data_IF_809939006000
#
_entry.id   IF_809939006000
#
_cell.length_a   1.000
_cell.length_b   1.000
_cell.length_c   1.000
_cell.angle_alpha   90.00
_cell.angle_beta   90.00
_cell.angle_gamma   90.00
#
_symmetry.space_group_name_H-M   'P 1'
#
loop_
_entity.id
_entity.type
_entity.pdbx_description
1 polymer ?
#
# COMPACT_ATOMS: atom_id res chain seq x y z
N UNK A 1 -4.56 -22.92 -8.31
CA UNK A 1 -3.73 -21.87 -8.52
C UNK A 1 -4.12 -20.61 -7.41
N UNK A 2 -5.56 -20.69 -7.67
CA UNK A 2 -6.03 -19.41 -6.58
C UNK A 2 -5.13 -19.23 -5.23
N UNK A 3 -5.07 -20.17 -4.46
CA UNK A 3 -4.59 -20.15 -2.49
C UNK A 3 -2.81 -19.97 -3.15
N UNK A 4 -2.79 -20.78 -3.94
CA UNK A 4 -0.76 -20.62 -4.14
C UNK A 4 -0.70 -19.43 -4.21
N UNK A 5 -0.66 -18.29 -4.98
CA UNK A 5 -0.12 -16.96 -5.28
C UNK A 5 -0.53 -16.21 -4.14
N UNK A 6 -1.34 -16.32 -2.89
CA UNK A 6 -1.62 -16.11 -2.16
C UNK A 6 -0.55 -16.41 -0.98
N UNK A 7 -0.83 -17.96 -0.58
CA UNK A 7 0.78 -18.97 -0.22
C UNK A 7 2.17 -17.94 -0.44
N UNK A 8 2.05 -17.98 -1.81
CA UNK A 8 3.28 -17.22 -2.10
C UNK A 8 3.61 -15.17 -1.51
N UNK A 9 2.69 -14.64 -2.01
CA UNK A 9 2.30 -13.20 -1.75
C UNK A 9 2.56 -13.53 0.27
N UNK A 10 2.70 -13.83 0.71
CA UNK A 10 2.68 -14.32 2.28
C UNK A 10 4.64 -14.42 2.62
N UNK A 11 5.36 -14.83 1.14
CA UNK A 11 6.63 -14.95 1.86
C UNK A 11 7.47 -14.01 1.65
N UNK A 12 7.51 -12.66 2.63
CA UNK A 12 7.63 -11.62 2.46
C UNK A 12 9.82 -12.29 2.31
N UNK A 13 10.03 -13.10 3.04
CA UNK A 13 11.41 -13.12 3.38
C UNK A 13 12.12 -14.16 2.02
N UNK A 14 11.32 -14.48 1.67
CA UNK A 14 12.07 -15.71 0.59
C UNK A 14 12.59 -14.50 -0.88
N UNK A 15 13.61 -14.18 -0.55
CA UNK A 15 14.12 -13.24 -1.73
C UNK A 15 15.91 -13.63 -1.92
N UNK A 16 16.41 -13.29 -2.80
CA UNK A 16 18.33 -12.94 -2.42
C UNK A 16 18.31 -11.99 -1.86
N UNK A 17 17.98 -11.41 -1.43
CA UNK A 17 18.48 -9.95 -0.54
C UNK A 17 17.53 -9.42 0.35
N UNK A 18 17.39 -11.31 1.21
CA UNK A 18 16.59 -11.01 2.38
C UNK A 18 17.60 -9.98 3.68
N UNK A 19 18.30 -9.34 4.24
CA UNK A 19 19.00 -8.61 5.04
C UNK A 19 18.32 -7.40 4.81
N UNK A 20 18.22 -6.67 3.27
CA UNK A 20 18.04 -5.81 2.86
C UNK A 20 16.26 -5.25 3.08
N UNK A 21 15.67 -6.26 2.75
CA UNK A 21 14.06 -6.46 3.25
C UNK A 21 13.69 -6.10 4.57
N UNK A 22 14.57 -6.98 5.57
CA UNK A 22 14.86 -7.05 6.74
C UNK A 22 14.68 -5.44 7.24
N UNK A 23 15.51 -4.99 6.80
CA UNK A 23 16.13 -3.99 7.59
C UNK A 23 15.44 -2.53 7.11
N UNK A 24 14.61 -2.80 5.57
CA UNK A 24 13.44 -1.67 5.03
C UNK A 24 12.35 -2.13 6.31
N UNK A 25 11.77 -3.43 6.23
CA UNK A 25 11.01 -3.56 7.17
C UNK A 25 10.94 -2.94 8.16
N UNK A 26 11.97 -3.37 9.33
CA UNK A 26 12.39 -2.50 10.77
C UNK A 26 12.36 -1.12 10.36
N UNK A 27 12.90 -0.21 9.41
CA UNK A 27 12.77 1.14 8.99
C UNK A 27 11.53 1.53 9.14
N UNK A 28 10.64 0.74 8.40
CA UNK A 28 9.20 1.11 8.28
C UNK A 28 8.16 1.40 8.96
N UNK A 29 8.91 0.27 9.89
CA UNK A 29 7.93 -0.44 11.34
C UNK A 29 8.37 0.76 12.13
N UNK A 30 9.37 1.08 12.57
CA UNK A 30 10.01 2.23 13.29
C UNK A 30 9.03 3.71 12.76
N UNK A 31 9.25 4.01 11.72
CA UNK A 31 8.45 5.30 10.90
C UNK A 31 7.00 5.10 11.36
N UNK A 32 6.25 4.03 11.34
CA UNK A 32 4.61 3.71 11.35
C UNK A 32 4.16 3.75 12.71
N UNK A 33 4.87 3.30 13.97
CA UNK A 33 5.12 3.50 15.06
C UNK A 33 4.86 5.00 16.38
N UNK A 34 5.86 5.68 15.37
CA UNK A 34 6.46 7.28 15.37
C UNK A 34 5.49 8.20 15.67
N UNK A 35 4.18 8.12 15.43
CA UNK A 35 3.07 9.11 15.65
C UNK A 35 2.45 8.77 15.93
N UNK A 36 2.23 7.66 16.42
CA UNK A 36 0.90 6.48 17.66
C UNK A 36 2.06 6.91 19.10
N UNK A 37 3.44 6.74 19.39
CA UNK A 37 4.25 6.85 20.61
C UNK A 37 4.49 7.87 21.09
N UNK A 38 4.78 8.69 19.91
CA UNK A 38 5.46 10.55 20.70
C UNK A 38 4.30 11.47 20.34
N UNK A 39 4.17 12.23 21.58
CA UNK A 39 2.92 13.02 22.14
C UNK A 39 2.83 14.22 20.88
N UNK A 40 3.09 14.13 19.75
CA UNK A 40 2.88 15.30 18.76
C UNK A 40 1.73 15.37 18.23
N UNK A 41 1.10 16.55 18.16
CA UNK A 41 -0.18 17.45 18.02
C UNK A 41 -1.28 16.80 18.64
N UNK A 42 -2.84 17.06 18.34
CA UNK A 42 -3.90 16.77 18.88
C UNK A 42 -4.68 15.44 18.46
N UNK A 43 -4.80 14.44 19.00
CA UNK A 43 -5.39 13.13 18.75
C UNK A 43 -6.93 12.95 19.36
N UNK A 44 -7.44 14.25 19.63
CA UNK A 44 -9.09 14.19 19.80
C UNK A 44 -9.53 15.05 18.83
N UNK A 45 -10.08 14.09 17.78
CA UNK A 45 -10.95 14.06 16.69
C UNK A 45 -12.59 14.63 17.49
N UNK A 46 -12.75 14.47 18.79
CA UNK A 46 -14.74 14.72 18.89
C UNK A 46 -15.09 15.66 18.23
N UNK A 47 -14.64 16.88 18.34
CA UNK A 47 -15.30 17.90 17.42
C UNK A 47 -15.39 17.87 16.18
N UNK A 48 -14.99 16.71 15.42
CA UNK A 48 -15.38 16.49 13.86
C UNK A 48 -16.22 15.51 13.91
N UNK A 49 -16.35 14.83 14.83
CA UNK A 49 -16.93 13.21 15.06
C UNK A 49 -18.49 13.23 15.78
N UNK A 50 -18.45 14.89 16.61
CA UNK A 50 -19.97 15.10 16.97
C UNK A 50 -20.60 16.24 15.49
N UNK A 51 -19.67 16.52 15.11
CA UNK A 51 -20.27 17.71 13.76
C UNK A 51 -20.95 16.80 12.50
N UNK A 52 -20.05 15.86 12.41
CA UNK A 52 -20.58 14.35 11.61
C UNK A 52 -22.20 13.66 12.30
N UNK A 53 -21.92 13.58 13.28
CA UNK A 53 -23.61 13.19 13.97
C UNK A 53 -24.32 13.96 14.16
N UNK A 54 -24.15 15.16 14.42
CA UNK A 54 -25.30 16.56 14.01
C UNK A 54 -25.60 16.48 12.48
N UNK A 55 -24.94 16.46 11.49
CA UNK A 55 -25.80 16.10 10.28
C UNK A 55 -25.89 15.07 9.94
N UNK A 56 -25.31 14.04 10.44
CA UNK A 56 -26.56 13.10 10.53
C UNK A 56 -27.82 12.58 10.89
N UNK A 57 -27.96 13.60 11.68
CA UNK A 57 -29.41 13.90 12.82
C UNK A 57 -30.10 14.85 12.08
N UNK A 58 -29.52 15.42 10.88
CA UNK A 58 -30.09 16.39 9.78
C UNK A 58 -29.98 17.93 10.44
N UNK A 59 -29.40 18.39 11.11
CA UNK A 59 -28.59 19.54 11.37
C UNK A 59 -27.65 19.79 10.70
N UNK A 60 -27.81 20.75 10.09
CA UNK A 60 -26.68 21.02 8.58
C UNK A 60 -26.10 22.39 9.16
N UNK A 61 -26.33 23.00 10.17
CA UNK A 61 -25.90 24.54 10.67
C UNK A 61 -24.85 24.22 11.65
N UNK A 62 -23.77 23.46 11.13
CA UNK A 62 -22.62 22.68 11.97
C UNK A 62 -21.25 23.71 11.24
N UNK A 63 -20.50 23.92 11.94
CA UNK A 63 -19.10 25.15 11.72
C UNK A 63 -18.39 24.29 10.40
N UNK A 64 -17.93 24.52 9.97
CA UNK A 64 -16.82 24.23 8.91
C UNK A 64 -15.68 24.01 9.08
N UNK A 65 -15.26 22.86 8.33
CA UNK A 65 -14.22 21.81 8.86
C UNK A 65 -12.86 22.45 9.43
N UNK A 66 -12.66 23.47 8.58
CA UNK A 66 -11.33 24.34 9.18
C UNK A 66 -11.25 24.70 10.48
N UNK A 67 -12.55 25.26 10.73
CA UNK A 67 -12.76 25.62 12.14
C UNK A 67 -12.85 24.66 13.10
N UNK A 68 -13.47 23.20 13.10
CA UNK A 68 -13.67 21.78 13.90
C UNK A 68 -12.21 21.16 14.24
N UNK A 69 -11.62 21.62 13.64
CA UNK A 69 -9.66 21.38 13.46
C UNK A 69 -9.01 22.22 14.09
N UNK A 70 -8.47 21.64 15.14
CA UNK A 70 -7.17 22.33 15.68
C UNK A 70 -5.62 22.33 14.93
N UNK A 71 -4.94 23.22 14.86
CA UNK A 71 -3.69 23.48 14.29
C UNK A 71 -3.16 21.91 14.78
N UNK A 72 -3.28 21.45 15.78
CA UNK A 72 -2.81 20.43 16.10
C UNK A 72 -3.35 19.07 15.39
N UNK A 73 -4.92 19.04 14.97
CA UNK A 73 -5.16 17.65 14.43
C UNK A 73 -4.68 18.06 12.90
N UNK A 74 -4.26 18.96 12.11
CA UNK A 74 -3.98 19.39 11.02
C UNK A 74 -2.48 18.43 11.06
N UNK A 75 -1.67 18.53 11.83
CA UNK A 75 -0.44 18.22 12.23
C UNK A 75 -0.40 16.70 11.86
N UNK A 76 -1.23 16.25 12.77
CA UNK A 76 -1.74 14.64 12.52
C UNK A 76 -2.27 14.15 11.35
N UNK A 77 -2.92 15.04 10.71
CA UNK A 77 -3.62 14.39 9.24
C UNK A 77 -2.09 14.70 8.30
N UNK A 78 -1.64 15.19 8.54
CA UNK A 78 -0.52 15.28 7.82
C UNK A 78 0.61 14.30 7.81
N UNK A 79 0.84 14.23 9.38
CA UNK A 79 1.59 13.05 9.43
C UNK A 79 1.64 11.67 9.00
N UNK A 80 0.16 11.36 9.48
CA UNK A 80 -0.76 10.35 8.71
C UNK A 80 -0.81 10.01 7.17
N UNK A 81 -0.46 10.92 6.76
CA UNK A 81 -0.90 11.05 5.27
C UNK A 81 0.81 10.83 4.65
N UNK A 82 1.47 11.22 5.20
CA UNK A 82 3.12 11.29 4.70
C UNK A 82 3.63 9.56 5.43
N UNK A 83 3.08 9.10 6.43
CA UNK A 83 3.71 7.81 6.83
C UNK A 83 2.78 7.02 5.81
N UNK A 84 1.52 7.00 5.94
CA UNK A 84 1.05 6.33 4.45
C UNK A 84 1.54 6.49 3.24
N UNK A 85 2.31 7.65 2.67
CA UNK A 85 3.11 7.56 1.47
C UNK A 85 4.60 7.18 1.58
N UNK A 86 5.38 7.12 2.90
CA UNK A 86 6.55 6.26 3.38
C UNK A 86 6.52 4.70 2.58
N UNK A 87 5.05 4.06 3.35
CA UNK A 87 4.69 3.11 3.41
C UNK A 87 4.40 2.79 2.14
N UNK A 88 3.57 3.32 1.37
CA UNK A 88 3.42 3.09 -0.09
C UNK A 88 4.98 3.26 -1.23
N UNK A 89 5.46 4.09 -0.91
CA UNK A 89 7.19 4.29 -1.76
C UNK A 89 8.00 2.93 -1.17
N UNK A 90 7.94 2.52 0.47
CA UNK A 90 8.45 1.16 0.93
C UNK A 90 8.03 -0.07 0.24
N UNK A 91 6.71 -0.20 -0.26
CA UNK A 91 5.56 -1.22 -0.88
C UNK A 91 6.49 -1.18 -2.25
N UNK A 92 6.37 0.41 -2.99
CA UNK A 92 6.88 0.34 -4.41
C UNK A 92 8.29 -0.78 -4.57
N UNK A 93 9.17 0.05 -3.35
CA UNK A 93 10.78 -0.37 -3.68
C UNK A 93 10.61 -1.68 -3.30
N UNK A 94 9.99 -2.83 -2.59
CA UNK A 94 10.02 -3.83 -2.14
C UNK A 94 9.03 -4.72 -3.34
N UNK A 95 8.43 -4.05 -4.57
CA UNK A 95 7.88 -4.65 -5.28
C UNK A 95 8.55 -4.56 -6.31
N UNK A 96 9.16 -3.25 -6.57
CA UNK A 96 10.10 -3.41 -7.90
C UNK A 96 11.24 -4.55 -7.85
N UNK A 97 12.38 -4.59 -6.09
CA UNK A 97 12.89 -5.54 -6.37
C UNK A 97 12.46 -6.82 -6.37
N UNK A 98 11.30 -7.41 -6.08
CA UNK A 98 11.22 -8.69 -5.95
C UNK A 98 10.64 -8.79 -7.47
N UNK A 99 10.44 -8.15 -8.25
CA UNK A 99 10.45 -8.49 -9.75
C UNK A 99 11.09 -8.49 -10.65
N UNK A 100 12.35 -7.26 -10.14
CA UNK A 100 13.68 -6.82 -10.48
C UNK A 100 14.99 -8.21 -10.46
N UNK A 101 14.58 -8.71 -8.74
CA UNK A 101 15.31 -10.76 -9.33
C UNK A 101 15.83 -10.86 -10.22
N UNK A 102 14.47 -10.77 -11.45
CA UNK A 102 14.82 -11.72 -12.26
C UNK A 102 15.42 -11.62 -13.07
N UNK A 103 15.62 -10.20 -13.16
CA UNK A 103 16.54 -9.50 -13.96
C UNK A 103 17.96 -9.05 -13.32
N UNK A 104 18.14 -9.88 -12.46
CA UNK A 104 19.50 -9.48 -11.86
C UNK A 104 19.68 -8.42 -11.08
N UNK A 105 18.82 -7.64 -10.81
CA UNK A 105 18.56 -5.87 -10.20
C UNK A 105 19.00 -5.89 -8.64
N UNK A 106 19.68 -5.15 -8.84
CA UNK A 106 20.25 -4.74 -7.56
C UNK A 106 19.26 -4.29 -6.41
N UNK A 107 19.56 -4.38 -5.00
CA UNK A 107 18.17 -3.22 -4.43
C UNK A 107 18.52 -1.70 -4.36
N UNK A 108 20.03 -1.13 -4.64
CA UNK A 108 20.47 0.33 -5.13
C UNK A 108 19.53 0.44 -6.23
N UNK A 109 19.05 -0.40 -7.31
CA UNK A 109 18.33 -0.28 -8.69
C UNK A 109 16.97 0.15 -8.23
N UNK A 110 16.52 -0.63 -7.31
CA UNK A 110 15.19 -0.59 -7.47
C UNK A 110 15.22 0.34 -6.17
N UNK A 111 15.77 0.91 -5.25
CA UNK A 111 15.63 2.29 -4.87
C UNK A 111 14.89 3.68 -5.67
N UNK A 112 16.55 3.74 -6.29
CA UNK A 112 16.80 4.77 -7.71
C UNK A 112 15.94 4.67 -8.86
N UNK A 113 15.02 3.78 -9.24
CA UNK A 113 13.86 3.27 -9.74
C UNK A 113 12.55 3.60 -9.18
N UNK A 114 12.23 3.36 -8.12
CA UNK A 114 11.29 4.13 -7.16
C UNK A 114 11.62 5.63 -6.97
N UNK A 115 12.62 6.43 -6.42
CA UNK A 115 12.43 7.76 -6.70
C UNK A 115 12.32 8.26 -7.88
N UNK A 116 12.55 7.62 -9.05
CA UNK A 116 12.26 8.36 -10.19
C UNK A 116 10.96 8.38 -10.58
N UNK A 117 10.48 7.35 -10.15
CA UNK A 117 8.69 6.92 -10.42
C UNK A 117 7.78 8.03 -9.16
N UNK A 118 8.51 8.72 -8.57
CA UNK A 118 7.70 9.71 -7.47
C UNK A 118 7.32 10.56 -8.33
N UNK A 119 7.77 11.39 -9.15
CA UNK A 119 7.63 12.48 -9.23
C UNK A 119 6.04 12.43 -10.06
N UNK A 120 5.79 11.61 -11.35
CA UNK A 120 4.82 10.96 -11.68
C UNK A 120 3.64 10.30 -11.34
N UNK A 121 4.03 9.45 -10.01
CA UNK A 121 3.20 8.99 -9.15
C UNK A 121 2.63 9.98 -8.57
N UNK A 122 3.48 11.27 -7.56
CA UNK A 122 2.68 12.19 -6.82
C UNK A 122 1.84 13.10 -8.07
N UNK A 123 2.15 13.40 -9.56
CA UNK A 123 1.29 14.29 -9.98
C UNK A 123 -0.14 13.40 -10.66
N UNK A 124 -0.08 11.75 -10.84
CA UNK A 124 -1.15 11.20 -11.10
C UNK A 124 -2.15 11.49 -9.58
N UNK A 125 -1.17 11.03 -7.95
CA UNK A 125 -2.28 11.01 -7.05
C UNK A 125 -2.78 12.36 -7.34
N UNK A 126 -1.78 13.93 -7.06
CA UNK A 126 -3.04 14.95 -7.32
C UNK A 126 -4.18 14.64 -8.44
N UNK A 127 -4.10 14.31 -9.51
CA UNK A 127 -4.93 14.53 -10.36
C UNK A 127 -5.84 13.45 -10.03
N UNK A 128 -5.91 12.08 -9.35
CA UNK A 128 -7.21 11.04 -8.56
C UNK A 128 -7.66 11.93 -7.69
N UNK A 129 -7.33 13.53 -7.24
CA UNK A 129 -8.71 14.08 -6.38
C UNK A 129 -9.04 14.32 -7.00
N UNK A 130 -9.44 14.53 -8.36
CA UNK A 130 -10.15 15.21 -9.20
C UNK A 130 -11.74 13.70 -9.17
N UNK A 131 -11.51 12.62 -9.77
CA UNK A 131 -12.08 11.64 -9.54
C UNK A 131 -12.52 11.31 -8.35
N UNK A 132 -11.61 11.48 -7.09
CA UNK A 132 -11.81 10.90 -5.77
C UNK A 132 -13.08 11.85 -5.21
N UNK A 133 -13.25 13.20 -5.69
CA UNK A 133 -14.54 13.90 -5.10
C UNK A 133 -15.63 13.74 -5.86
N UNK A 134 -15.39 13.40 -7.12
CA UNK A 134 -16.45 12.82 -8.03
C UNK A 134 -17.48 11.81 -7.68
N UNK A 135 -16.71 10.68 -7.09
CA UNK A 135 -17.05 9.35 -6.92
C UNK A 135 -17.68 9.22 -5.30
N UNK A 136 -17.40 10.12 -4.22
CA UNK A 136 -17.37 10.59 -3.20
C UNK A 136 -19.10 9.95 -3.51
N UNK A 137 -19.94 10.40 -4.23
CA UNK A 137 -21.30 10.40 -4.69
C UNK A 137 -21.80 9.17 -5.50
N UNK A 138 -21.04 8.25 -5.19
CA UNK A 138 -21.46 6.94 -5.90
C UNK A 138 -20.60 5.76 -5.29
N UNK A 139 -20.57 5.97 -3.77
CA UNK A 139 -19.90 5.19 -3.24
C UNK A 139 -18.62 4.77 -3.35
N UNK A 140 -17.41 5.59 -3.67
CA UNK A 140 -15.88 5.33 -4.25
C UNK A 140 -16.11 4.36 -5.25
N UNK A 141 -17.33 3.80 -6.08
CA UNK A 141 -17.12 2.72 -6.84
C UNK A 141 -16.12 3.07 -7.93
N UNK A 142 -16.26 4.30 -8.79
CA UNK A 142 -15.20 4.42 -9.88
C UNK A 142 -14.22 5.01 -9.57
N UNK A 143 -13.87 5.50 -8.09
CA UNK A 143 -12.45 5.31 -7.77
C UNK A 143 -11.72 3.97 -7.71
N UNK A 144 -12.28 3.03 -7.31
CA UNK A 144 -11.84 1.64 -7.26
C UNK A 144 -11.50 1.59 -8.24
N UNK A 145 -12.72 1.02 -9.63
CA UNK A 145 -12.57 0.96 -11.08
C UNK A 145 -11.23 1.29 -10.89
N UNK A 146 -10.66 2.71 -11.36
CA UNK A 146 -9.92 3.60 -11.70
C UNK A 146 -8.56 3.14 -10.98
N UNK A 147 -8.54 2.62 -9.40
CA UNK A 147 -7.26 2.38 -9.08
C UNK A 147 -6.85 0.65 -9.38
N UNK A 148 -7.86 0.22 -9.62
CA UNK A 148 -7.37 -1.38 -10.47
C UNK A 148 -7.08 -1.13 -11.90
N UNK A 149 -7.28 -0.09 -13.09
CA UNK A 149 -7.00 0.06 -13.96
C UNK A 149 -5.38 0.44 -14.15
N UNK A 150 -5.09 1.55 -13.15
CA UNK A 150 -3.59 1.29 -12.62
C UNK A 150 -2.65 0.77 -12.21
N UNK A 151 -3.43 0.06 -11.86
CA UNK A 151 -2.94 -1.09 -10.45
C UNK A 151 -1.08 -1.38 -10.81
N UNK A 152 -1.02 -1.75 -12.18
CA UNK A 152 0.48 -2.11 -12.55
C UNK A 152 1.42 -0.88 -13.23
N UNK A 153 0.71 0.12 -12.88
CA UNK A 153 1.63 1.51 -13.80
C UNK A 153 2.70 1.60 -12.44
N UNK A 154 3.12 1.91 -11.14
CA UNK A 154 4.39 1.58 -10.13
C UNK A 154 5.09 0.81 -10.85
N UNK A 155 4.83 -0.39 -11.48
CA UNK A 155 5.95 -1.22 -11.70
C UNK A 155 6.71 -0.71 -12.83
N UNK A 156 5.67 -0.62 -14.07
CA UNK A 156 5.87 -0.30 -15.12
C UNK A 156 6.78 0.96 -15.77
N UNK A 157 6.50 1.78 -14.68
CA UNK A 157 7.41 3.33 -14.45
C UNK A 157 9.08 2.94 -13.98
N UNK A 158 8.76 1.80 -13.29
CA UNK A 158 9.99 1.76 -12.00
C UNK A 158 10.73 0.52 -12.98
N UNK A 159 9.80 -0.17 -13.95
CA UNK A 159 11.00 -1.27 -14.17
C UNK A 159 11.54 -1.38 -15.80
N UNK A 160 10.62 -0.78 -16.51
CA UNK A 160 10.50 -0.61 -18.18
C UNK A 160 10.72 0.67 -18.02
N UNK A 161 10.81 2.07 -17.95
CA UNK A 161 11.30 3.42 -17.53
C UNK A 161 10.50 3.67 -18.72
N UNK A 162 9.30 3.47 -18.94
CA UNK A 162 8.34 3.87 -20.16
C UNK A 162 7.43 5.25 -19.26
N UNK A 163 7.22 6.32 -20.48
CA UNK A 163 6.54 7.44 -19.99
C UNK A 163 5.11 7.13 -19.00
N UNK A 164 4.80 8.20 -18.70
CA UNK A 164 3.14 8.00 -18.14
C UNK A 164 1.96 7.58 -18.80
N UNK A 165 2.24 8.48 -19.92
CA UNK A 165 1.18 7.84 -21.06
C UNK A 165 1.18 6.28 -21.25
N UNK A 166 2.69 5.78 -21.66
CA UNK A 166 2.61 4.73 -22.05
C UNK A 166 2.37 3.80 -21.31
N UNK A 167 2.66 3.84 -20.15
CA UNK A 167 2.72 3.07 -18.91
C UNK A 167 1.10 2.99 -18.26
N UNK A 168 0.37 3.76 -18.44
CA UNK A 168 -1.11 4.26 -18.33
C UNK A 168 -1.81 3.14 -19.35
N UNK A 169 -1.41 3.34 -20.56
CA UNK A 169 -2.43 2.60 -21.75
C UNK A 169 -1.90 0.90 -21.22
N UNK A 170 -0.43 0.93 -20.85
CA UNK A 170 0.23 -0.81 -20.73
C UNK A 170 -0.88 -1.07 -19.12
N UNK A 171 -0.80 -0.75 -18.37
CA UNK A 171 -1.83 -1.07 -17.31
C UNK A 171 -2.90 -1.16 -17.77
N UNK A 172 -3.90 -0.26 -18.42
CA UNK A 172 -5.00 -0.49 -18.66
C UNK A 172 -5.20 -1.74 -19.32
N UNK A 173 -4.92 -1.91 -20.67
CA UNK A 173 -4.61 -3.25 -21.38
C UNK A 173 -4.35 -4.39 -20.44
N UNK A 174 -3.53 -4.18 -19.50
CA UNK A 174 -2.99 -5.66 -18.38
C UNK A 174 -3.88 -6.10 -17.93
N UNK A 175 -5.06 -4.76 -17.50
CA UNK A 175 -6.00 -4.96 -16.72
C UNK A 175 -7.51 -5.15 -16.68
N UNK A 176 -7.48 -5.14 -18.09
CA UNK A 176 -8.93 -4.76 -19.01
C UNK A 176 -9.61 -6.40 -18.50
N UNK A 177 -9.26 -7.03 -18.56
CA UNK A 177 -10.26 -8.53 -18.03
C UNK A 177 -10.26 -8.70 -17.13
N UNK A 178 -8.93 -8.66 -16.40
CA UNK A 178 -8.90 -9.05 -14.84
C UNK A 178 -9.06 -8.19 -13.59
N UNK A 179 -9.21 -7.08 -13.70
CA UNK A 179 -9.94 -6.28 -12.79
C UNK A 179 -10.32 -6.68 -11.17
N UNK A 180 -11.55 -7.39 -11.34
CA UNK A 180 -12.60 -8.40 -10.33
C UNK A 180 -11.18 -9.64 -9.73
N UNK A 181 -10.31 -10.32 -10.57
CA UNK A 181 -9.39 -11.05 -10.02
C UNK A 181 -8.39 -10.34 -9.09
N UNK A 182 -7.85 -8.92 -9.60
CA UNK A 182 -6.77 -8.41 -8.66
C UNK A 182 -7.81 -7.93 -7.59
N UNK A 183 -8.82 -7.52 -7.61
CA UNK A 183 -9.81 -7.11 -6.50
C UNK A 183 -9.59 -8.25 -5.11
N UNK A 184 -10.23 -9.58 -6.03
CA UNK A 184 -10.60 -10.61 -5.05
C UNK A 184 -9.23 -11.22 -4.21
N UNK A 185 -8.04 -10.79 -4.36
CA UNK A 185 -7.19 -11.39 -4.43
C UNK A 185 -6.24 -10.30 -3.74
N UNK A 186 -6.70 -8.89 -3.63
CA UNK A 186 -5.86 -7.94 -2.40
C UNK A 186 -6.70 -7.95 -1.35
N UNK A 187 -8.80 -8.77 -1.53
CA UNK A 187 -9.38 -8.22 -0.71
C UNK A 187 -8.99 -9.69 0.50
N UNK A 188 -8.92 -10.60 -0.02
CA UNK A 188 -8.25 -12.15 0.24
C UNK A 188 -7.15 -12.23 0.72
N UNK A 189 -6.07 -11.19 0.48
CA UNK A 189 -5.18 -11.41 1.42
C UNK A 189 -5.14 -10.40 2.55
N UNK A 190 -5.70 -9.28 2.47
CA UNK A 190 -6.49 -8.49 3.76
C UNK A 190 -6.87 -8.68 5.07
N UNK A 191 -8.37 -9.93 4.18
CA UNK A 191 -8.80 -11.11 4.80
C UNK A 191 -7.77 -11.63 6.03
N UNK A 192 -7.05 -12.15 5.15
CA UNK A 192 -6.00 -13.87 5.45
C UNK A 192 -5.54 -12.90 6.57
N UNK A 193 -4.90 -11.68 6.51
CA UNK A 193 -3.73 -10.90 7.55
C UNK A 193 -4.74 -10.41 8.45
N UNK A 194 -5.80 -10.08 8.12
CA UNK A 194 -6.92 -9.83 9.78
C UNK A 194 -7.49 -10.84 10.43
N UNK A 195 -7.80 -11.80 10.11
CA UNK A 195 -7.35 -12.95 11.50
C UNK A 195 -6.37 -13.33 12.43
N UNK A 196 -5.14 -13.57 12.03
CA UNK A 196 -4.11 -13.53 13.23
C UNK A 196 -4.07 -11.98 13.80
N UNK A 197 -3.94 -11.07 12.91
CA UNK A 197 -3.63 -9.36 13.80
C UNK A 197 -5.00 -9.54 14.75
N UNK A 198 -6.97 -9.71 14.42
CA UNK A 198 -7.39 -9.56 15.55
C UNK A 198 -7.36 -10.16 16.74
N UNK A 199 -7.14 -11.89 16.22
CA UNK A 199 -6.73 -12.89 17.06
C UNK A 199 -5.40 -12.18 18.31
N UNK A 200 -4.61 -12.07 18.23
CA UNK A 200 -3.32 -11.55 18.93
C UNK A 200 -4.21 -10.29 19.47
N UNK A 201 -4.25 -9.28 18.62
CA UNK A 201 -4.46 -8.29 19.50
C UNK A 201 -5.46 -8.10 20.98
N UNK A 202 -6.30 -9.32 20.59
CA UNK A 202 -7.26 -9.91 21.62
C UNK A 202 -7.02 -10.08 23.19
N UNK A 203 -5.59 -10.46 23.04
CA UNK A 203 -4.60 -10.63 23.78
C UNK A 203 -4.02 -9.88 24.30
N UNK A 204 -4.58 -8.72 24.09
CA UNK A 204 -3.32 -7.03 24.55
C UNK A 204 -3.93 -6.31 25.38
N UNK A 205 -3.53 -6.29 26.63
CA UNK A 205 -3.97 -5.08 27.08
C UNK A 205 -3.52 -3.72 27.58
N UNK A 206 -2.23 -3.43 26.83
CA UNK A 206 -1.38 -2.54 26.81
C UNK A 206 -1.14 -1.61 25.59
N UNK A 207 -1.82 -0.44 25.93
CA UNK A 207 -2.19 0.67 24.42
C UNK A 207 -1.09 0.19 23.76
N UNK A 208 0.62 0.28 24.48
CA UNK A 208 1.69 0.71 23.33
C UNK A 208 1.63 -0.75 22.61
N UNK A 209 1.73 -1.93 22.93
CA UNK A 209 1.52 -3.50 22.51
C UNK A 209 0.65 -3.09 21.89
N UNK A 210 -0.53 -3.02 21.64
CA UNK A 210 -1.43 -2.58 20.93
C UNK A 210 -1.22 -1.93 19.46
N UNK A 211 -0.58 -0.58 19.35
CA UNK A 211 -0.41 0.14 18.43
C UNK A 211 1.51 -0.61 17.79
N UNK A 212 2.09 -1.46 18.81
CA UNK A 212 3.36 -1.94 18.16
C UNK A 212 2.89 -2.91 17.17
N UNK A 213 1.64 -3.61 17.73
CA UNK A 213 1.12 -5.52 16.84
C UNK A 213 0.65 -4.80 15.93
N UNK A 214 -0.54 -3.80 15.82
CA UNK A 214 -1.03 -3.14 14.87
C UNK A 214 -0.18 -2.44 13.82
N UNK A 215 0.89 -1.66 14.04
CA UNK A 215 2.16 -1.38 13.18
C UNK A 215 2.57 -2.39 12.58
N UNK A 216 3.05 -3.50 13.81
CA UNK A 216 3.44 -4.62 12.68
C UNK A 216 2.65 -5.41 11.74
N UNK A 217 1.56 -5.80 11.92
CA UNK A 217 0.77 -5.99 10.76
C UNK A 217 0.33 -5.25 9.45
N UNK A 218 0.38 -3.90 10.07
CA UNK A 218 0.22 -2.86 8.74
C UNK A 218 1.26 -2.61 7.78
N UNK A 219 2.82 -3.21 7.73
CA UNK A 219 3.90 -2.91 7.68
C UNK A 219 4.26 -4.37 7.31
N UNK A 220 3.87 -5.75 7.63
CA UNK A 220 3.58 -6.80 7.14
C UNK A 220 2.51 -6.90 5.85
N UNK A 221 1.29 -5.77 6.04
CA UNK A 221 0.64 -6.40 4.82
C UNK A 221 0.87 -5.31 4.13
N UNK A 222 1.54 -4.58 3.91
CA UNK A 222 2.16 -3.59 2.80
C UNK A 222 3.19 -4.51 1.93
N UNK A 223 3.73 -5.30 2.61
CA UNK A 223 4.88 -5.94 2.03
C UNK A 223 4.26 -7.17 1.29
N UNK A 224 2.97 -7.43 1.75
CA UNK A 224 2.89 -8.63 1.46
C UNK A 224 1.66 -8.19 0.23
N UNK A 225 0.99 -7.09 -0.04
CA UNK A 225 0.82 -7.08 -0.99
C UNK A 225 1.29 -5.92 -2.29
N UNK A 226 2.59 -5.41 -1.76
CA UNK A 226 3.63 -5.28 -2.84
C UNK A 226 4.24 -6.47 -3.46
N UNK A 227 4.22 -7.78 -2.48
CA UNK A 227 4.48 -9.30 -3.12
C UNK A 227 3.68 -9.45 -4.01
N UNK A 228 2.21 -9.31 -3.73
CA UNK A 228 0.90 -9.67 -4.65
C UNK A 228 1.06 -9.05 -5.89
N UNK A 229 1.04 -7.58 -5.78
CA UNK A 229 1.49 -6.81 -6.98
C UNK A 229 2.80 -7.51 -7.85
N UNK A 230 3.42 -7.71 -7.60
CA UNK A 230 4.61 -8.20 -8.32
C UNK A 230 4.92 -9.63 -8.80
N UNK A 231 3.69 -10.72 -8.18
CA UNK A 231 3.69 -11.76 -8.67
C UNK A 231 2.42 -11.46 -10.00
N UNK A 232 1.59 -10.38 -9.65
CA UNK A 232 0.18 -10.44 -10.59
C UNK A 232 1.69 -10.08 -11.79
N UNK A 233 2.34 -9.09 -11.69
CA UNK A 233 2.48 -8.30 -12.95
C UNK A 233 3.47 -9.10 -13.70
N UNK A 234 4.53 -10.30 -12.94
CA UNK A 234 5.30 -11.29 -13.44
C UNK A 234 4.21 -11.98 -14.53
N UNK A 235 2.99 -12.39 -13.64
CA UNK A 235 2.04 -13.47 -14.29
C UNK A 235 1.27 -12.94 -15.54
N UNK A 236 0.37 -11.69 -15.21
CA UNK A 236 -0.46 -10.82 -16.44
C UNK A 236 0.59 -10.39 -17.16
N UNK A 237 1.28 -9.60 -16.93
CA UNK A 237 2.15 -8.30 -17.71
C UNK A 237 3.82 -9.28 -18.37
N UNK A 238 4.19 -9.62 -17.61
CA UNK A 238 5.59 -10.38 -18.31
C UNK A 238 5.46 -11.77 -18.46
N UNK A 239 4.21 -12.56 -18.54
CA UNK A 239 3.60 -14.05 -18.94
C UNK A 239 5.07 -14.76 -18.40
N UNK A 240 5.48 -14.59 -17.17
CA UNK A 240 6.38 -15.39 -16.22
C UNK A 240 5.82 -16.82 -16.32
N UNK A 241 6.01 -17.98 -16.31
CA UNK A 241 5.62 -19.01 -16.28
C UNK A 241 5.88 -19.28 -14.35
N UNK A 242 4.94 -19.23 -14.09
CA UNK A 242 4.73 -19.64 -12.13
C UNK A 242 5.67 -20.95 -12.05
N UNK A 243 6.91 -21.23 -12.61
CA UNK A 243 8.05 -22.33 -11.66
C UNK A 243 7.86 -22.17 -10.68
N UNK A 244 7.80 -23.00 -9.56
CA UNK A 244 8.29 -22.59 -7.86
C UNK A 244 9.71 -23.43 -8.06
N UNK A 245 11.16 -22.38 -7.94
CA UNK A 245 12.40 -22.95 -7.05
C UNK A 245 12.18 -23.45 -6.56
N UNK A 246 11.92 -24.73 -5.99
CA UNK A 246 11.88 -25.31 -4.68
C UNK A 246 13.23 -25.71 -4.30
N UNK A 247 14.43 -24.95 -4.85
CA UNK A 247 15.58 -24.82 -4.23
C UNK A 247 16.48 -23.66 -4.76
N UNK A 248 17.66 -22.85 -3.79
CA UNK A 248 18.36 -21.81 -4.15
C UNK A 248 18.74 -23.45 -5.39
N UNK A 249 19.31 -22.85 -6.43
CA UNK A 249 20.27 -23.28 -6.82
C UNK A 249 21.99 -22.76 -6.62
N UNK A 250 22.21 -23.97 -5.55
CA UNK A 250 23.71 -23.63 -5.31
C UNK A 250 24.41 -24.11 -6.65
N UNK A 251 24.89 -23.26 -7.35
CA UNK A 251 25.33 -23.17 -8.86
C UNK A 251 26.94 -22.55 -8.40
N UNK A 252 27.57 -23.08 -7.54
CA UNK A 252 29.12 -23.01 -7.88
C UNK A 252 29.63 -21.39 -7.08
#
# INVERSE_FOLDING_TARGET
MSFVILLEAMKIHKLRHERTVQLWFVLLYALNLMPLVLPIGDKDFSPLLNAFAEMSAGRFDVAPVGELLTPGNWLIIGLLLLTNLVTLFFSLMYATLFVGEKDDRTPRQAVLGSLRALPPLLALGLLLLLPAMFSALLAFIPLIVFLLMIYFLPLSLTLERRSLSQALQDSLTATQHRKLFIFFKGILLSFVLSLPQRLIQSFVSSLLAYYALSTFFLVLQAFMHARLMGILYLYLVKKVPFVIPSKPDTAV
#
